data_IF_555497317246
#
_entry.id   IF_555497317246
#
_cell.length_a   1.000
_cell.length_b   1.000
_cell.length_c   1.000
_cell.angle_alpha   90.00
_cell.angle_beta   90.00
_cell.angle_gamma   90.00
#
_symmetry.space_group_name_H-M   'P 1'
#
loop_
_entity.id
_entity.type
_entity.pdbx_description
1 polymer ?
#
# COMPACT_ATOMS: atom_id res chain seq x y z
N UNK A 1 10.83 -16.04 29.37
CA UNK A 1 10.02 -14.99 28.94
C UNK A 1 10.47 -13.92 27.45
N UNK A 2 9.94 -13.55 26.51
CA UNK A 2 10.03 -13.08 25.68
C UNK A 2 10.15 -11.42 26.46
N UNK A 3 11.05 -10.52 26.00
CA UNK A 3 11.00 -9.43 26.67
C UNK A 3 9.92 -8.33 24.98
N UNK A 4 9.61 -7.05 25.40
CA UNK A 4 8.66 -6.26 25.08
C UNK A 4 9.24 -6.18 23.20
N UNK A 5 10.10 -6.37 22.79
CA UNK A 5 10.57 -6.31 21.66
C UNK A 5 10.25 -7.34 20.44
N UNK A 6 10.15 -8.48 21.50
CA UNK A 6 10.23 -9.56 20.75
C UNK A 6 8.58 -10.09 20.86
N UNK A 7 7.97 -9.58 21.31
CA UNK A 7 6.49 -9.84 21.58
C UNK A 7 5.96 -8.83 20.37
N UNK A 8 6.29 -8.06 20.43
CA UNK A 8 5.91 -6.86 19.48
C UNK A 8 6.40 -7.46 18.25
N UNK A 9 7.47 -7.66 17.69
CA UNK A 9 7.45 -8.27 16.22
C UNK A 9 7.13 -9.79 16.08
N UNK A 10 6.34 -9.86 16.72
CA UNK A 10 5.31 -11.48 16.86
C UNK A 10 3.77 -11.16 16.73
N UNK A 11 3.68 -10.43 16.90
CA UNK A 11 2.51 -9.38 16.64
C UNK A 11 1.98 -9.11 15.22
N UNK A 12 0.84 -9.98 15.19
CA UNK A 12 0.28 -10.06 13.49
C UNK A 12 0.22 -8.07 13.11
N UNK A 13 0.40 -8.02 11.78
CA UNK A 13 0.04 -6.80 11.38
C UNK A 13 -1.64 -6.51 11.04
N UNK A 14 -2.23 -5.33 11.78
CA UNK A 14 -3.38 -5.07 11.41
C UNK A 14 -3.67 -4.26 9.88
N UNK A 15 -3.13 -5.76 9.22
CA UNK A 15 -3.70 -5.68 7.51
C UNK A 15 -4.30 -6.77 7.44
N UNK A 16 -5.18 -6.46 6.45
CA UNK A 16 -5.56 -7.91 5.55
C UNK A 16 -5.07 -8.03 4.17
N UNK A 17 -4.85 -8.97 3.82
CA UNK A 17 -4.41 -8.73 2.52
C UNK A 17 -5.28 -10.30 2.18
N UNK A 18 -6.20 -9.38 0.68
CA UNK A 18 -6.90 -10.74 0.19
C UNK A 18 -6.68 -10.53 -1.57
N UNK A 19 -6.69 -11.78 -2.19
CA UNK A 19 -6.90 -11.89 -3.06
C UNK A 19 -7.87 -11.54 -3.75
N UNK A 20 -8.38 -10.79 -4.96
CA UNK A 20 -9.43 -10.32 -5.78
C UNK A 20 -9.41 -10.64 -7.06
N UNK A 21 -9.78 -11.59 -7.82
CA UNK A 21 -8.94 -12.09 -9.48
C UNK A 21 -7.53 -11.90 -9.45
N UNK A 22 -6.83 -11.42 -10.35
CA UNK A 22 -5.19 -11.17 -10.76
C UNK A 22 -4.63 -10.25 -9.69
N UNK A 23 -5.36 -9.63 -8.68
CA UNK A 23 -5.06 -8.04 -7.59
C UNK A 23 -5.36 -8.56 -6.48
N UNK A 24 -4.29 -8.18 -5.59
CA UNK A 24 -4.15 -8.06 -4.18
C UNK A 24 -5.22 -6.35 -3.63
N UNK A 25 -5.71 -6.74 -2.62
CA UNK A 25 -6.02 -5.96 -1.71
C UNK A 25 -5.61 -5.63 -0.51
N UNK A 26 -5.05 -4.54 0.07
CA UNK A 26 -4.19 -4.64 0.78
C UNK A 26 -4.96 -3.55 1.89
N UNK A 27 -5.66 -3.65 2.90
CA UNK A 27 -6.63 -2.78 3.66
C UNK A 27 -5.64 -2.81 5.27
N UNK A 28 -5.25 -1.63 5.77
CA UNK A 28 -4.16 -1.25 6.32
C UNK A 28 -5.57 -0.44 7.26
N UNK A 29 -5.67 -1.14 9.21
CA UNK A 29 -6.29 -1.00 9.92
C UNK A 29 -6.06 0.14 10.67
N UNK A 30 -4.76 0.15 11.25
CA UNK A 30 -4.25 0.95 12.12
C UNK A 30 -3.08 1.50 11.15
N UNK A 31 -2.60 2.77 12.14
CA UNK A 31 -1.40 3.41 11.73
C UNK A 31 -0.28 2.24 12.38
N UNK A 32 0.46 1.76 10.81
CA UNK A 32 1.71 0.72 11.40
C UNK A 32 2.87 2.31 11.77
N UNK A 33 3.79 1.75 12.87
CA UNK A 33 5.16 2.45 13.14
C UNK A 33 5.94 1.60 11.49
N UNK A 34 7.47 2.55 12.08
CA UNK A 34 8.33 2.24 10.83
C UNK A 34 8.74 1.15 10.76
N UNK A 35 8.61 0.01 12.06
CA UNK A 35 9.02 -1.23 11.51
C UNK A 35 7.56 -2.01 10.75
N UNK A 36 6.89 -1.54 11.51
CA UNK A 36 5.70 -2.37 10.66
C UNK A 36 5.40 -1.89 9.41
N UNK A 37 5.47 -0.79 9.18
CA UNK A 37 5.50 -0.74 7.80
C UNK A 37 6.58 -1.41 6.68
N UNK A 38 7.62 -0.86 6.99
CA UNK A 38 8.75 -2.38 6.50
C UNK A 38 8.19 -3.42 6.32
N UNK A 39 7.98 -4.33 7.30
CA UNK A 39 7.24 -5.60 7.28
C UNK A 39 5.56 -5.88 6.63
N UNK A 40 5.24 -4.57 6.43
CA UNK A 40 4.05 -4.89 5.36
C UNK A 40 4.85 -5.00 4.29
N UNK A 41 5.85 -3.94 3.94
CA UNK A 41 6.05 -3.39 2.44
C UNK A 41 6.91 -5.05 1.86
N UNK A 42 7.66 -5.71 2.82
CA UNK A 42 8.50 -7.35 2.74
C UNK A 42 7.31 -8.18 2.22
N UNK A 43 5.87 -8.54 2.82
CA UNK A 43 5.06 -9.22 3.25
C UNK A 43 4.59 -9.14 1.94
N UNK A 44 3.69 -7.62 1.62
CA UNK A 44 2.87 -7.91 0.07
C UNK A 44 3.88 -7.91 -0.86
N UNK A 45 5.28 -7.47 -0.96
CA UNK A 45 6.20 -7.58 -2.16
C UNK A 45 6.30 -9.09 -2.27
N UNK A 46 6.55 -9.99 -1.14
CA UNK A 46 6.56 -11.27 -1.27
C UNK A 46 4.99 -12.13 -1.40
N UNK A 47 3.87 -11.61 -1.19
CA UNK A 47 2.77 -12.29 -1.77
C UNK A 47 2.53 -12.06 -3.23
N UNK A 48 2.71 -10.21 -4.18
CA UNK A 48 2.83 -10.41 -5.44
C UNK A 48 3.61 -11.35 -5.99
N UNK A 49 4.64 -11.69 -5.34
CA UNK A 49 5.44 -12.83 -6.33
C UNK A 49 4.90 -14.15 -6.25
N UNK A 50 4.40 -14.63 -4.99
CA UNK A 50 3.97 -15.73 -5.31
C UNK A 50 2.85 -16.15 -5.76
N UNK A 51 1.46 -15.24 -5.74
CA UNK A 51 0.65 -15.17 -6.22
C UNK A 51 0.40 -14.58 -7.83
N UNK A 52 1.76 -14.31 -8.50
CA UNK A 52 2.11 -13.20 -9.37
C UNK A 52 0.52 -12.53 -9.68
N UNK A 53 0.74 -11.41 -8.87
CA UNK A 53 -0.43 -10.64 -9.05
C UNK A 53 -0.09 -9.35 -10.31
N UNK A 54 -1.14 -8.68 -10.72
CA UNK A 54 -0.85 -7.72 -11.46
C UNK A 54 -1.09 -6.51 -11.24
N UNK A 55 -2.02 -6.11 -9.74
CA UNK A 55 -2.08 -5.10 -9.46
C UNK A 55 -2.66 -5.18 -8.02
N UNK A 56 -1.90 -4.15 -7.40
CA UNK A 56 -2.48 -3.83 -5.91
C UNK A 56 -3.30 -2.93 -5.74
N UNK A 57 -3.97 -2.97 -4.92
CA UNK A 57 -4.67 -1.95 -3.91
C UNK A 57 -4.13 -1.91 -2.45
N UNK A 58 -3.94 -0.74 -2.34
CA UNK A 58 -3.70 -0.64 -0.71
C UNK A 58 -4.88 0.62 -0.41
N UNK A 59 -5.36 -0.02 0.49
CA UNK A 59 -6.60 0.88 1.28
C UNK A 59 -6.70 1.34 2.31
N UNK A 60 -6.40 3.00 2.54
CA UNK A 60 -5.84 3.22 3.82
C UNK A 60 -6.91 4.26 4.47
N UNK A 61 -8.04 3.90 4.19
CA UNK A 61 -9.35 4.89 4.34
C UNK A 61 -9.24 5.00 6.27
N UNK A 62 -9.07 3.73 6.69
CA UNK A 62 -8.80 3.71 8.32
C UNK A 62 -7.25 4.24 8.85
N UNK A 63 -6.88 4.76 8.00
CA UNK A 63 -5.76 6.21 8.57
C UNK A 63 -5.97 7.20 8.72
N UNK A 64 -5.86 7.87 10.16
CA UNK A 64 -5.95 9.65 9.92
C UNK A 64 -4.58 9.93 10.02
N UNK A 65 -3.46 9.62 9.35
CA UNK A 65 -2.80 9.54 9.25
C UNK A 65 -1.47 9.35 8.20
N UNK A 66 -0.92 10.12 7.41
CA UNK A 66 0.32 9.20 6.75
C UNK A 66 1.03 10.18 6.99
N UNK A 67 2.32 9.98 7.59
CA UNK A 67 3.36 10.43 7.49
C UNK A 67 4.68 10.64 6.23
N UNK A 68 5.53 11.18 6.54
CA UNK A 68 6.31 11.32 5.53
C UNK A 68 7.53 9.82 4.95
N UNK A 69 7.23 9.18 6.33
CA UNK A 69 7.75 7.72 5.98
C UNK A 69 6.52 6.73 5.62
N UNK A 70 5.80 7.06 5.54
CA UNK A 70 4.78 5.77 5.53
C UNK A 70 4.70 6.72 4.14
N UNK A 71 4.74 7.51 2.88
CA UNK A 71 4.63 8.24 2.12
C UNK A 71 5.61 7.64 1.37
N UNK A 72 6.79 7.41 1.74
CA UNK A 72 8.14 7.34 1.41
C UNK A 72 8.21 5.25 0.87
N UNK A 73 7.18 4.62 2.10
CA UNK A 73 7.63 3.23 2.02
C UNK A 73 6.38 2.84 0.79
N UNK A 74 5.42 3.68 0.79
CA UNK A 74 4.16 3.54 -0.13
C UNK A 74 4.64 3.82 -1.64
N UNK A 75 5.58 4.54 -1.90
CA UNK A 75 6.27 4.50 -3.21
C UNK A 75 7.08 3.75 -3.47
N UNK A 76 8.31 3.32 -2.17
CA UNK A 76 9.18 2.47 -2.58
C UNK A 76 8.14 1.03 -3.00
N UNK A 77 7.48 0.27 -2.36
CA UNK A 77 6.42 -0.47 -2.19
C UNK A 77 5.78 -0.44 -3.73
N UNK A 78 5.41 0.41 -4.38
CA UNK A 78 4.85 0.64 -5.46
C UNK A 78 6.21 0.42 -6.89
N UNK A 79 7.29 0.74 -6.23
CA UNK A 79 8.39 0.34 -7.56
C UNK A 79 8.79 -1.08 -7.25
N UNK A 80 8.84 -2.06 -5.86
CA UNK A 80 8.97 -3.28 -6.05
C UNK A 80 7.78 -3.82 -6.74
N UNK A 81 6.66 -3.77 -6.53
CA UNK A 81 5.75 -4.23 -7.14
C UNK A 81 6.02 -4.57 -8.78
N UNK A 82 6.76 -2.92 -9.49
CA UNK A 82 6.29 -2.54 -10.65
C UNK A 82 7.73 -3.76 -11.40
N UNK A 83 8.94 -4.35 -10.12
CA UNK A 83 9.78 -4.76 -10.19
C UNK A 83 8.88 -6.04 -10.69
N UNK A 84 7.82 -6.71 -10.30
CA UNK A 84 7.61 -7.99 -10.18
C UNK A 84 6.42 -7.88 -11.30
N UNK A 85 5.79 -6.96 -12.00
CA UNK A 85 4.92 -7.25 -12.98
C UNK A 85 3.65 -6.35 -12.74
N UNK A 86 3.31 -5.59 -10.99
CA UNK A 86 2.09 -5.46 -10.59
C UNK A 86 2.05 -4.13 -10.31
N UNK A 87 1.38 -3.58 -10.54
CA UNK A 87 0.64 -2.12 -10.50
C UNK A 87 0.37 -1.67 -8.99
N UNK A 88 0.73 -0.75 -8.36
CA UNK A 88 0.42 -0.20 -7.42
C UNK A 88 -1.11 1.30 -7.45
N UNK A 89 -1.99 1.05 -6.49
CA UNK A 89 -2.90 2.10 -6.58
C UNK A 89 -3.08 2.34 -4.92
N UNK A 90 -3.24 3.42 -4.42
CA UNK A 90 -3.66 3.74 -3.42
C UNK A 90 -4.70 4.66 -2.99
N UNK A 91 -6.05 3.30 -2.12
CA UNK A 91 -7.28 4.78 -2.33
C UNK A 91 -7.49 4.37 -0.77
N UNK A 92 -8.27 5.25 -0.78
CA UNK A 92 -8.77 6.20 0.22
C UNK A 92 -8.62 7.06 1.12
N UNK A 93 -7.60 7.73 0.82
CA UNK A 93 -6.86 8.78 1.39
C UNK A 93 -7.71 10.00 2.04
N UNK A 94 -7.72 9.91 3.36
CA UNK A 94 -8.71 11.34 3.63
C UNK A 94 -8.77 12.42 3.38
N UNK A 95 -9.79 13.43 3.15
CA UNK A 95 -9.39 14.65 2.92
C UNK A 95 -8.75 15.71 3.48
N UNK A 96 -8.64 14.93 4.74
CA UNK A 96 -7.71 15.80 6.07
C UNK A 96 -6.71 15.46 6.08
N UNK A 97 -6.58 13.68 5.23
CA UNK A 97 -5.14 13.50 5.29
C UNK A 97 -4.08 14.36 4.34
N UNK A 98 -4.93 14.14 3.26
CA UNK A 98 -4.74 14.81 1.96
C UNK A 98 -3.98 16.24 2.26
N UNK A 99 -4.98 16.83 2.81
CA UNK A 99 -4.67 18.04 3.22
C UNK A 99 -3.13 18.35 3.57
N UNK A 100 -3.43 17.59 5.02
CA UNK A 100 -2.23 17.88 6.17
C UNK A 100 -0.80 17.24 4.93
N UNK A 101 -1.17 15.87 4.23
CA UNK A 101 0.09 16.13 3.01
C UNK A 101 0.93 17.22 2.24
N UNK A 102 -0.44 17.60 1.77
CA UNK A 102 -0.19 19.00 0.93
C UNK A 102 0.69 19.94 1.71
N UNK A 103 0.34 20.47 3.02
CA UNK A 103 1.16 21.20 4.08
C UNK A 103 2.26 20.71 3.91
N UNK A 104 3.30 20.06 4.11
CA UNK A 104 3.85 19.17 4.65
C UNK A 104 4.78 19.01 3.21
N UNK A 105 4.02 19.22 2.13
CA UNK A 105 5.11 18.75 0.82
C UNK A 105 5.39 17.42 0.40
N UNK A 106 4.74 16.25 1.54
CA UNK A 106 4.79 14.76 0.90
C UNK A 106 4.15 14.69 -0.05
N UNK A 107 3.98 13.28 -0.74
CA UNK A 107 3.29 13.26 -1.72
C UNK A 107 3.43 11.50 -2.03
N UNK A 108 2.66 11.00 -2.65
CA UNK A 108 2.34 10.01 -3.12
C UNK A 108 2.75 9.60 -4.29
N UNK A 109 2.83 10.68 -4.96
CA UNK A 109 2.95 10.89 -6.54
C UNK A 109 4.42 9.98 -6.76
N UNK A 110 4.69 9.24 -8.02
CA UNK A 110 4.01 8.88 -8.59
C UNK A 110 2.99 8.31 -8.70
N UNK A 111 2.62 7.53 -7.32
CA UNK A 111 1.59 6.58 -7.25
C UNK A 111 0.07 7.00 -7.44
N UNK A 112 -0.91 6.06 -8.12
CA UNK A 112 -1.99 6.78 -8.84
C UNK A 112 -2.76 6.71 -7.07
N UNK A 113 -3.47 7.46 -7.14
CA UNK A 113 -4.86 7.06 -6.02
C UNK A 113 -6.45 7.30 -6.60
N UNK A 114 -7.14 6.68 -5.97
CA UNK A 114 -8.22 6.50 -5.79
C UNK A 114 -9.27 6.98 -5.08
N UNK A 115 -10.15 6.70 -5.05
CA UNK A 115 -11.21 7.70 -4.25
C UNK A 115 -11.48 6.04 -2.81
N UNK A 116 -12.10 5.07 -3.62
CA UNK A 116 -12.40 3.51 -3.18
C UNK A 116 -11.93 2.50 -3.53
N UNK A 117 -12.17 1.06 -3.41
CA UNK A 117 -11.77 0.25 -3.82
C UNK A 117 -12.11 0.08 -5.25
N UNK A 118 -13.43 0.30 -5.54
CA UNK A 118 -14.09 -0.04 -6.64
C UNK A 118 -13.15 1.21 -7.86
N UNK A 119 -12.98 2.10 -7.65
CA UNK A 119 -12.14 3.09 -8.65
C UNK A 119 -10.88 2.52 -8.40
N UNK A 120 -10.35 2.25 -7.74
CA UNK A 120 -8.88 1.88 -7.54
C UNK A 120 -8.82 0.25 -8.71
N UNK A 121 -9.44 -0.65 -8.58
CA UNK A 121 -9.74 -1.93 -9.12
C UNK A 121 -10.11 -1.43 -10.94
N UNK A 122 -11.17 -0.33 -10.80
CA UNK A 122 -10.93 0.30 -12.24
C UNK A 122 -9.66 0.72 -12.92
N UNK A 123 -9.03 1.43 -12.14
CA UNK A 123 -7.77 1.53 -12.75
C UNK A 123 -6.92 0.64 -13.02
N UNK A 124 -6.59 -0.24 -12.13
CA UNK A 124 -5.96 -1.51 -12.23
C UNK A 124 -6.33 -2.41 -13.88
N UNK A 125 -7.44 -2.21 -13.97
CA UNK A 125 -7.69 -2.94 -15.30
C UNK A 125 -8.32 -2.09 -17.11
N UNK A 126 -7.43 -0.81 -16.50
CA UNK A 126 -7.00 -0.25 -17.66
C UNK A 126 -5.73 -0.62 -18.18
N UNK A 127 -6.00 -0.42 -19.76
CA UNK A 127 -4.31 -0.99 -20.71
C UNK A 127 -3.34 0.27 -19.54
N UNK A 128 -2.39 -0.36 -19.62
CA UNK A 128 -1.09 0.10 -18.68
C UNK A 128 -0.51 1.02 -20.62
N UNK A 129 -0.60 2.37 -20.00
CA UNK A 129 0.10 3.46 -21.75
C UNK A 129 1.34 2.97 -21.66
N UNK A 130 2.09 2.78 -20.55
CA UNK A 130 3.25 2.82 -20.70
C UNK A 130 4.03 1.61 -20.76
N UNK A 131 4.80 0.97 -21.72
CA UNK A 131 5.74 -0.17 -21.55
C UNK A 131 4.43 -1.02 -22.60
N UNK A 132 3.20 -0.51 -23.01
CA UNK A 132 2.56 -1.03 -24.29
C UNK A 132 3.04 -0.65 -25.47
N UNK A 133 3.54 -1.86 -26.05
CA UNK A 133 3.41 -1.69 -27.72
C UNK A 133 2.14 -1.37 -29.10
#
# INVERSE_FOLDING_TARGET
MPDGDQARAQEPLRVSILRHGGHLVASVHTALDDSQLLRFRHELVDQIGRYRARGVVVDVAALDVIDSFACHTLRNLAQLARLRGAQTVVVGVQPDVAMTMARLGTSLHPVPTALDLEEGLGLLDLPDRRGRA
#
